data_IF_310716533186
#
_entry.id   IF_310716533186
#
_cell.length_a   1.000
_cell.length_b   1.000
_cell.length_c   1.000
_cell.angle_alpha   90.00
_cell.angle_beta   90.00
_cell.angle_gamma   90.00
#
_symmetry.space_group_name_H-M   'P 1'
#
loop_
_entity.id
_entity.type
_entity.pdbx_description
1 polymer ?
#
# COMPACT_ATOMS: atom_id res chain seq x y z
N UNK A 1 -4.01 3.15 32.23
CA UNK A 1 -2.22 4.16 32.69
C UNK A 1 -2.60 4.58 31.33
N UNK A 2 -2.41 5.63 31.44
CA UNK A 2 -2.20 6.81 30.25
C UNK A 2 -0.87 7.13 30.03
N UNK A 3 0.23 6.76 29.21
CA UNK A 3 1.31 7.71 29.48
C UNK A 3 0.83 9.11 28.59
N UNK A 4 0.78 10.22 29.35
CA UNK A 4 0.92 11.52 29.04
C UNK A 4 2.44 11.41 28.56
N UNK A 5 2.62 11.35 26.74
CA UNK A 5 3.08 11.47 25.83
C UNK A 5 3.41 13.04 25.88
N UNK A 6 4.65 13.50 26.90
CA UNK A 6 5.15 15.05 26.70
C UNK A 6 5.93 15.92 25.14
N UNK A 7 6.05 14.45 24.66
CA UNK A 7 6.10 14.94 22.87
C UNK A 7 5.66 13.83 21.68
N UNK A 8 4.34 14.46 21.21
CA UNK A 8 4.07 13.52 20.61
C UNK A 8 4.33 13.53 19.02
N UNK A 9 5.20 14.51 18.69
CA UNK A 9 5.97 14.84 17.46
C UNK A 9 7.51 13.81 17.58
N UNK A 10 7.52 13.87 18.34
CA UNK A 10 8.95 12.84 18.14
C UNK A 10 9.25 12.02 17.99
N UNK A 11 8.25 10.97 18.75
CA UNK A 11 7.87 9.75 18.58
C UNK A 11 7.20 8.93 16.93
N UNK A 12 6.53 10.08 16.27
CA UNK A 12 6.04 9.77 15.07
C UNK A 12 6.87 10.72 14.12
N UNK A 13 8.18 11.45 14.39
CA UNK A 13 9.23 11.60 13.84
C UNK A 13 10.29 10.37 13.27
N UNK A 14 10.28 10.17 14.56
CA UNK A 14 11.29 8.86 14.35
C UNK A 14 10.75 7.78 13.63
N UNK A 15 9.75 7.40 14.23
CA UNK A 15 8.93 6.19 13.38
C UNK A 15 8.85 6.67 11.74
N UNK A 16 8.46 7.81 11.29
CA UNK A 16 8.83 8.23 9.70
C UNK A 16 9.93 7.91 9.48
N UNK A 17 11.15 8.43 10.03
CA UNK A 17 12.77 8.42 9.57
C UNK A 17 12.48 6.71 9.97
N UNK A 18 12.65 6.09 10.35
CA UNK A 18 13.12 4.82 10.26
C UNK A 18 12.03 3.54 9.88
N UNK A 19 10.86 4.17 9.01
CA UNK A 19 10.07 3.62 7.97
C UNK A 19 10.89 3.64 6.37
N UNK A 20 12.17 4.93 6.27
CA UNK A 20 12.58 4.69 5.54
C UNK A 20 13.33 3.87 5.09
N UNK A 21 13.50 3.41 3.42
CA UNK A 21 14.56 2.25 3.10
C UNK A 21 15.91 2.98 3.22
N UNK A 22 17.07 2.04 3.85
CA UNK A 22 17.71 2.02 4.32
C UNK A 22 19.04 2.63 3.05
N UNK A 23 18.69 1.80 1.98
CA UNK A 23 19.25 2.26 0.56
C UNK A 23 18.83 2.21 -0.47
N UNK A 24 19.10 2.82 -1.78
CA UNK A 24 18.25 2.45 -2.84
C UNK A 24 17.72 1.06 -3.53
N UNK A 25 19.19 0.07 -2.97
CA UNK A 25 19.28 -1.24 -3.12
C UNK A 25 18.10 -2.59 -2.99
N UNK A 26 17.29 -1.68 -1.75
CA UNK A 26 16.11 -2.65 -1.21
C UNK A 26 14.78 -1.97 -1.91
N UNK A 27 14.54 -1.04 -2.73
CA UNK A 27 13.86 -0.42 -4.34
C UNK A 27 14.47 -1.33 -5.25
N UNK A 28 15.91 -1.28 -5.58
CA UNK A 28 16.07 -2.00 -6.54
C UNK A 28 15.65 -3.62 -7.11
N UNK A 29 15.43 -4.45 -5.63
CA UNK A 29 15.01 -6.01 -5.27
C UNK A 29 13.63 -5.92 -5.34
N UNK A 30 12.86 -4.63 -5.60
CA UNK A 30 11.15 -4.65 -5.96
C UNK A 30 11.77 -4.42 -7.38
N UNK A 31 12.11 -3.46 -7.88
CA UNK A 31 12.15 -3.78 -8.96
C UNK A 31 12.65 -4.65 -10.26
N UNK A 32 13.84 -5.63 -9.54
CA UNK A 32 14.30 -6.92 -10.26
C UNK A 32 12.92 -7.74 -10.53
N UNK A 33 11.90 -7.58 -9.27
CA UNK A 33 10.61 -8.20 -8.89
C UNK A 33 9.71 -8.31 -10.19
N UNK A 34 9.68 -6.91 -10.17
CA UNK A 34 8.85 -6.32 -11.03
C UNK A 34 8.86 -6.36 -12.54
N UNK A 35 10.30 -6.49 -12.60
CA UNK A 35 10.77 -6.72 -13.96
C UNK A 35 10.76 -7.97 -14.68
N UNK A 36 10.93 -9.50 -13.66
CA UNK A 36 10.61 -10.27 -13.76
C UNK A 36 9.26 -10.93 -14.16
N UNK A 37 8.05 -9.97 -13.65
CA UNK A 37 6.62 -10.25 -13.29
C UNK A 37 6.55 -9.44 -15.20
N UNK A 38 7.17 -8.47 -15.57
CA UNK A 38 6.81 -7.57 -16.85
C UNK A 38 7.11 -7.97 -18.25
N UNK A 39 8.40 -9.20 -17.59
CA UNK A 39 9.24 -9.18 -19.16
C UNK A 39 9.50 -11.37 -19.54
N UNK A 40 9.32 -11.20 -18.01
CA UNK A 40 9.97 -13.39 -18.13
C UNK A 40 8.90 -14.00 -18.22
N UNK A 41 7.86 -13.48 -18.22
CA UNK A 41 6.48 -14.46 -17.73
C UNK A 41 5.30 -13.54 -18.31
N UNK A 42 5.44 -13.86 -19.61
CA UNK A 42 4.74 -13.14 -20.99
C UNK A 42 3.14 -12.50 -21.35
N UNK A 43 2.99 -12.79 -19.88
CA UNK A 43 1.30 -12.11 -18.94
C UNK A 43 1.37 -10.76 -18.70
N UNK A 44 1.13 -9.98 -19.83
CA UNK A 44 1.00 -8.02 -19.65
C UNK A 44 -0.07 -8.54 -18.52
N UNK A 45 -0.11 -8.19 -17.48
CA UNK A 45 -0.28 -8.18 -16.09
C UNK A 45 -1.03 -6.58 -16.31
N UNK A 46 -2.04 -6.20 -15.86
CA UNK A 46 -2.53 -5.13 -15.22
C UNK A 46 -1.78 -4.21 -14.16
N UNK A 47 -1.20 -3.76 -14.71
CA UNK A 47 -0.50 -2.19 -13.11
C UNK A 47 -0.60 -2.75 -11.58
N UNK A 48 -2.07 -2.55 -11.92
CA UNK A 48 -3.03 -3.06 -10.61
C UNK A 48 -2.74 -4.49 -9.95
N UNK A 49 -2.84 -5.40 -11.03
CA UNK A 49 -2.74 -6.62 -10.72
C UNK A 49 -1.20 -7.24 -9.98
N UNK A 50 -0.05 -6.28 -10.90
CA UNK A 50 1.46 -6.94 -10.35
C UNK A 50 1.46 -6.16 -9.44
N UNK A 51 0.50 -5.36 -8.65
CA UNK A 51 0.97 -4.48 -7.08
C UNK A 51 0.66 -5.17 -6.41
N UNK A 52 -0.75 -5.52 -6.64
CA UNK A 52 -1.54 -6.26 -5.96
C UNK A 52 -0.82 -8.45 -5.62
N UNK A 53 -0.87 -8.67 -6.60
CA UNK A 53 0.48 -9.43 -6.37
C UNK A 53 1.30 -9.43 -5.44
N UNK A 54 2.49 -8.59 -5.80
CA UNK A 54 3.51 -8.09 -5.17
C UNK A 54 3.45 -8.15 -3.72
N UNK A 55 2.34 -7.19 -2.85
CA UNK A 55 1.66 -6.62 -1.69
C UNK A 55 1.13 -8.53 -1.16
N UNK A 56 0.23 -9.03 -2.14
CA UNK A 56 0.31 -10.36 -1.55
C UNK A 56 1.73 -11.73 -1.30
N UNK A 57 2.49 -11.83 -2.16
CA UNK A 57 4.31 -11.98 -1.79
C UNK A 57 4.34 -11.35 -0.87
N UNK A 58 4.05 -9.93 -0.33
CA UNK A 58 4.97 -10.17 1.11
C UNK A 58 4.46 -9.78 2.18
N UNK A 59 3.11 -10.01 2.22
CA UNK A 59 1.95 -10.44 2.94
C UNK A 59 2.74 -11.64 4.03
N UNK A 60 2.87 -12.98 2.49
CA UNK A 60 3.14 -14.32 3.43
C UNK A 60 4.62 -14.18 3.25
N UNK A 61 5.44 -13.24 2.93
CA UNK A 61 6.97 -13.40 3.09
C UNK A 61 7.17 -12.80 5.01
N UNK A 62 6.09 -11.64 5.49
CA UNK A 62 6.52 -11.51 6.62
C UNK A 62 5.97 -12.19 7.74
N UNK A 63 4.80 -12.95 6.98
CA UNK A 63 4.57 -14.33 7.88
C UNK A 63 5.63 -15.62 8.19
N UNK A 64 7.07 -15.66 7.58
CA UNK A 64 8.27 -16.12 7.69
C UNK A 64 7.96 -17.69 6.71
N UNK A 65 6.74 -17.38 6.53
CA UNK A 65 6.39 -18.58 4.78
C UNK A 65 6.53 -18.30 3.20
N UNK A 66 6.96 -19.61 2.43
CA UNK A 66 6.85 -19.31 0.98
C UNK A 66 5.42 -19.80 0.35
N UNK A 67 5.51 -18.94 -0.59
CA UNK A 67 3.91 -19.55 -1.24
C UNK A 67 3.47 -21.04 -1.31
N UNK A 68 4.24 -22.29 -1.08
CA UNK A 68 4.01 -23.84 -0.77
C UNK A 68 3.95 -23.85 0.47
N UNK A 69 4.56 -23.23 1.19
CA UNK A 69 3.94 -23.81 2.77
C UNK A 69 3.00 -22.89 3.50
N UNK A 70 2.35 -21.63 2.88
CA UNK A 70 1.53 -20.79 2.99
C UNK A 70 -0.23 -21.40 3.12
N UNK A 71 -0.74 -21.33 4.36
CA UNK A 71 -2.06 -22.02 4.43
C UNK A 71 -2.66 -20.82 4.98
N UNK A 72 -3.76 -20.50 4.22
CA UNK A 72 -4.97 -19.12 4.77
C UNK A 72 -5.32 -19.47 5.75
N UNK A 73 -5.45 -18.32 6.76
CA UNK A 73 -6.51 -18.68 8.08
C UNK A 73 -8.01 -18.54 7.97
N UNK A 74 -8.81 -19.52 8.50
CA UNK A 74 -10.04 -19.68 8.96
C UNK A 74 -10.44 -18.57 8.48
N UNK A 75 -10.33 -17.53 8.82
CA UNK A 75 -10.64 -15.81 9.18
C UNK A 75 -10.73 -15.13 7.68
N UNK A 76 -9.64 -15.87 6.97
CA UNK A 76 -9.36 -15.12 5.76
C UNK A 76 -10.35 -15.61 5.02
N UNK A 77 -10.49 -17.12 4.82
CA UNK A 77 -11.03 -17.81 4.17
C UNK A 77 -12.85 -17.81 4.06
N UNK A 78 -12.96 -17.56 5.55
CA UNK A 78 -14.23 -16.76 5.79
C UNK A 78 -15.16 -15.38 5.44
N UNK A 79 -13.73 -14.49 5.31
CA UNK A 79 -13.90 -13.18 4.73
C UNK A 79 -14.14 -12.98 3.11
N UNK A 80 -13.32 -14.29 2.88
CA UNK A 80 -13.59 -14.30 1.11
C UNK A 80 -14.88 -15.00 0.72
N UNK A 81 -15.21 -15.88 1.45
CA UNK A 81 -16.64 -16.81 1.65
C UNK A 81 -17.52 -15.59 1.20
N UNK A 82 -17.61 -14.32 2.83
CA UNK A 82 -18.79 -13.79 3.04
C UNK A 82 -18.39 -12.55 2.30
N UNK A 83 -17.76 -12.44 1.09
CA UNK A 83 -17.20 -11.67 0.20
C UNK A 83 -17.16 -10.18 0.84
N UNK A 84 -16.42 -10.06 1.81
CA UNK A 84 -15.88 -9.06 2.47
C UNK A 84 -14.53 -8.39 1.64
N UNK A 85 -13.94 -9.11 1.11
CA UNK A 85 -13.15 -9.20 0.02
C UNK A 85 -13.65 -7.96 -1.16
N UNK A 86 -14.11 -8.40 -1.58
CA UNK A 86 -14.44 -6.97 -2.48
C UNK A 86 -15.58 -6.14 -1.88
N UNK A 87 -16.26 -6.00 -1.25
CA UNK A 87 -17.13 -4.88 -0.21
C UNK A 87 -15.51 -4.09 0.07
N UNK A 88 -14.81 -4.41 0.31
CA UNK A 88 -13.58 -3.12 0.93
C UNK A 88 -13.00 -2.99 -1.03
N UNK A 89 -12.89 -3.32 -1.56
CA UNK A 89 -12.28 -2.94 -3.12
C UNK A 89 -13.04 -2.31 -3.21
N UNK A 90 -14.40 -2.15 -3.21
CA UNK A 90 -15.61 -1.80 -3.96
C UNK A 90 -15.38 -0.13 -2.91
N UNK A 91 -15.36 0.04 -1.73
CA UNK A 91 -15.41 1.22 -1.00
C UNK A 91 -13.88 1.92 -1.29
N UNK A 92 -12.63 1.03 -1.50
CA UNK A 92 -11.56 2.17 -1.93
C UNK A 92 -11.43 2.48 -3.26
N UNK A 93 -12.02 1.67 -4.02
CA UNK A 93 -12.21 3.04 -5.26
C UNK A 93 -12.93 3.80 -5.50
N UNK A 94 -14.50 3.56 -4.76
CA UNK A 94 -15.39 4.60 -4.69
C UNK A 94 -14.88 6.28 -3.57
N UNK A 95 -13.94 5.84 -2.52
CA UNK A 95 -12.49 6.52 -1.99
C UNK A 95 -11.40 7.32 -3.18
N UNK A 96 -11.09 6.39 -4.06
CA UNK A 96 -9.92 7.05 -4.53
C UNK A 96 -10.67 8.00 -5.89
N UNK A 97 -11.87 7.59 -6.58
CA UNK A 97 -12.73 8.52 -7.36
C UNK A 97 -13.07 9.59 -6.49
N UNK A 98 -13.32 10.05 -5.60
CA UNK A 98 -13.43 10.82 -4.32
C UNK A 98 -12.40 11.84 -4.33
N UNK A 99 -11.42 11.35 -4.11
CA UNK A 99 -9.77 11.60 -3.99
C UNK A 99 -9.76 12.31 -5.23
N UNK A 100 -9.46 11.53 -6.17
CA UNK A 100 -9.31 12.16 -7.69
C UNK A 100 -10.14 13.54 -8.17
N UNK A 101 -11.47 13.45 -7.66
CA UNK A 101 -12.41 14.68 -7.37
C UNK A 101 -11.94 15.75 -6.92
N UNK A 102 -11.51 15.47 -5.68
CA UNK A 102 -11.13 16.79 -4.84
C UNK A 102 -9.65 17.47 -5.10
N UNK A 103 -8.96 16.57 -5.73
CA UNK A 103 -7.77 17.25 -5.99
C UNK A 103 -7.89 18.09 -6.82
N UNK A 104 -8.74 18.09 -7.83
CA UNK A 104 -8.88 18.59 -9.58
C UNK A 104 -9.59 19.86 -8.68
N UNK A 105 -10.32 20.22 -7.75
CA UNK A 105 -11.16 20.90 -7.09
C UNK A 105 -9.87 21.96 -5.59
N UNK A 106 -8.73 21.32 -5.56
CA UNK A 106 -8.49 22.48 -4.80
C UNK A 106 -7.24 22.84 -5.25
N UNK A 107 -6.87 22.22 -6.28
CA UNK A 107 -5.33 22.99 -7.54
C UNK A 107 -5.88 24.36 -7.61
N UNK A 108 -7.10 25.29 -7.44
CA UNK A 108 -7.13 26.09 -8.36
C UNK A 108 -7.58 26.78 -6.60
N UNK A 109 -7.04 27.18 -5.54
CA UNK A 109 -7.59 27.91 -4.20
C UNK A 109 -6.41 28.48 -3.92
N UNK A 110 -5.00 28.55 -4.41
CA UNK A 110 -3.86 29.03 -4.30
C UNK A 110 -3.35 29.94 -4.84
N UNK A 111 -4.57 31.02 -5.85
CA UNK A 111 -3.38 31.69 -6.84
C UNK A 111 -4.08 33.06 -6.47
N UNK A 112 -4.90 33.54 -5.07
CA UNK A 112 -5.38 34.80 -4.77
C UNK A 112 -5.26 35.29 -3.97
N UNK A 113 -4.20 35.19 -3.23
CA UNK A 113 -3.38 35.74 -1.60
C UNK A 113 -2.13 36.08 -1.84
N UNK A 114 -1.25 36.96 -3.07
CA UNK A 114 0.03 37.38 -2.55
C UNK A 114 0.14 38.58 -3.27
N UNK A 115 -0.80 39.08 -3.62
CA UNK A 115 -0.82 40.77 -4.36
C UNK A 115 -1.71 41.89 -3.33
N UNK A 116 -0.67 42.38 -2.20
CA UNK A 116 -0.90 43.35 -1.79
C UNK A 116 0.19 44.09 -0.46
#
# INVERSE_FOLDING_TARGET
MAITQKFKLLPDFMCSLLALPHSSACVERIFSQLNIIKTKRTNKLHVSTVANRLLAKQAIARQGATCCQWEPSASLIRNVVDGQCHKRYLAREAARKQKEVTTMYCDDADLSSEEE
#
